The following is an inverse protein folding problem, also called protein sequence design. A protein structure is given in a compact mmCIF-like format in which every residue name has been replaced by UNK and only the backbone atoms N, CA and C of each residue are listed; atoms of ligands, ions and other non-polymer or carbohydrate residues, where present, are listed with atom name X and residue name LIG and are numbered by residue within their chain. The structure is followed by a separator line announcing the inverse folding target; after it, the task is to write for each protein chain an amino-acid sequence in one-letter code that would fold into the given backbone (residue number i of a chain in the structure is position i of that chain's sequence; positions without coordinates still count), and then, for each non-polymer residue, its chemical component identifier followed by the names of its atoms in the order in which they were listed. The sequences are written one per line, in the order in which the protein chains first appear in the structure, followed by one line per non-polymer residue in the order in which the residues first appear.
data_IF_889005644116
#
_entry.id   IF_889005644116
#
_cell.length_a   1.000
_cell.length_b   1.000
_cell.length_c   1.000
_cell.angle_alpha   90.00
_cell.angle_beta   90.00
_cell.angle_gamma   90.00
#
_symmetry.space_group_name_H-M   'P 1'
#
loop_
_entity.id
_entity.type
_entity.pdbx_description
1 polymer ?
#
# COMPACT_ATOMS: atom_id res chain seq x y z
N UNK A 1 8.67 -10.59 -6.67
CA UNK A 1 8.85 -11.31 -5.00
C UNK A 1 8.13 -9.66 -4.22
N UNK A 2 7.03 -9.67 -3.81
CA UNK A 2 6.66 -8.62 -2.74
C UNK A 2 7.23 -8.24 -2.05
N UNK A 3 7.22 -6.66 -2.50
CA UNK A 3 8.22 -5.53 -1.45
C UNK A 3 7.27 -5.34 -0.07
N UNK A 4 7.83 -5.41 0.57
CA UNK A 4 7.55 -4.86 2.70
C UNK A 4 8.38 -3.75 2.99
N UNK A 5 7.40 -2.89 3.22
CA UNK A 5 8.05 -1.73 3.91
C UNK A 5 8.12 -1.57 4.83
N UNK A 6 9.07 -1.51 6.18
CA UNK A 6 9.12 -2.39 7.82
C UNK A 6 9.76 -0.31 8.60
N UNK A 7 8.71 0.02 8.99
CA UNK A 7 8.73 1.37 9.62
C UNK A 7 8.73 1.25 10.70
N UNK A 8 9.31 1.45 11.81
CA UNK A 8 9.99 1.37 13.22
C UNK A 8 11.30 1.66 13.72
N UNK A 9 11.31 2.44 14.57
CA UNK A 9 12.62 2.72 15.14
C UNK A 9 13.42 1.67 16.69
N UNK A 10 12.66 0.80 16.96
CA UNK A 10 12.60 -0.16 17.36
C UNK A 10 14.00 -1.30 16.72
N UNK A 11 15.05 -1.38 16.86
CA UNK A 11 16.00 -1.92 16.14
C UNK A 11 15.70 -3.58 16.46
N UNK A 12 15.81 -3.94 17.81
CA UNK A 12 14.97 -5.72 17.63
C UNK A 12 14.01 -5.83 17.12
N UNK A 13 12.93 -5.01 17.09
CA UNK A 13 11.33 -5.45 15.83
C UNK A 13 11.82 -5.20 14.70
N UNK A 14 12.74 -4.19 13.92
CA UNK A 14 12.90 -4.34 12.68
C UNK A 14 13.53 -5.65 12.33
N UNK A 15 14.78 -6.15 13.15
CA UNK A 15 15.92 -6.93 12.77
C UNK A 15 14.86 -8.54 12.72
N UNK A 16 13.93 -8.72 13.64
CA UNK A 16 13.23 -9.14 14.23
C UNK A 16 11.89 -9.92 12.88
N UNK A 17 11.52 -8.85 12.84
CA UNK A 17 10.37 -8.71 11.37
C UNK A 17 11.62 -8.91 9.56
N UNK A 18 12.50 -8.33 9.72
CA UNK A 18 13.54 -8.60 8.41
C UNK A 18 14.00 -9.99 8.13
N UNK A 19 14.39 -10.69 9.36
CA UNK A 19 14.90 -11.81 9.31
C UNK A 19 13.82 -12.93 8.55
N UNK A 20 12.38 -12.92 9.62
CA UNK A 20 11.19 -13.36 9.20
C UNK A 20 10.40 -13.00 7.79
N UNK A 21 10.50 -11.93 7.72
CA UNK A 21 10.08 -11.59 6.25
C UNK A 21 11.06 -12.03 5.08
N UNK A 22 12.09 -12.21 5.21
CA UNK A 22 13.51 -12.53 4.22
C UNK A 22 12.99 -14.23 4.20
N UNK A 23 13.23 -14.88 5.00
CA UNK A 23 13.14 -16.20 5.08
C UNK A 23 11.56 -17.21 4.27
N UNK A 24 11.02 -15.61 4.36
CA UNK A 24 9.70 -16.29 3.35
C UNK A 24 9.62 -15.81 1.78
N UNK A 25 10.74 -14.82 1.41
CA UNK A 25 10.90 -14.45 0.02
C UNK A 25 10.28 -12.93 -0.11
N UNK A 26 9.84 -12.48 0.78
CA UNK A 26 9.78 -11.14 1.04
C UNK A 26 10.91 -10.41 0.48
N UNK A 27 10.68 -9.19 -0.18
CA UNK A 27 11.49 -8.01 -0.86
C UNK A 27 11.18 -6.97 0.47
N UNK A 28 12.17 -6.41 1.57
CA UNK A 28 12.29 -5.65 2.90
C UNK A 28 13.31 -4.86 2.86
N UNK A 29 12.47 -3.82 2.42
CA UNK A 29 12.58 -1.92 2.72
C UNK A 29 13.00 -2.01 4.25
N UNK A 30 13.75 -0.93 4.79
CA UNK A 30 13.44 -0.28 5.94
C UNK A 30 13.25 1.22 6.08
N UNK A 31 12.55 1.69 7.61
CA UNK A 31 12.92 3.08 8.06
C UNK A 31 12.86 2.93 9.42
N UNK A 32 13.59 4.13 9.74
CA UNK A 32 13.14 4.20 11.19
C UNK A 32 12.58 5.74 11.56
N UNK A 33 12.31 6.28 10.53
CA UNK A 33 11.41 7.44 10.74
C UNK A 33 10.81 7.94 9.56
N UNK A 34 9.53 8.62 10.14
CA UNK A 34 8.33 8.34 9.06
C UNK A 34 8.77 9.87 8.04
N UNK A 35 9.75 10.38 7.47
CA UNK A 35 10.97 11.28 6.61
C UNK A 35 11.01 10.37 6.35
N UNK A 36 12.31 9.31 6.74
CA UNK A 36 12.84 8.25 5.88
C UNK A 36 12.04 7.05 4.85
N UNK A 37 10.72 6.78 5.82
CA UNK A 37 9.55 5.94 5.15
C UNK A 37 9.19 6.36 3.85
N UNK A 38 8.44 7.92 3.96
CA UNK A 38 8.06 8.20 2.52
C UNK A 38 9.10 8.57 1.49
N UNK A 39 10.22 8.82 1.74
CA UNK A 39 11.06 8.87 0.82
C UNK A 39 11.40 7.14 0.19
N UNK A 40 11.74 6.34 1.38
CA UNK A 40 12.04 4.77 0.61
C UNK A 40 10.54 4.69 0.03
N UNK A 41 9.28 4.72 0.44
CA UNK A 41 8.29 4.39 -0.28
C UNK A 41 8.58 4.58 -1.85
N UNK A 42 8.97 6.09 -1.92
CA UNK A 42 8.48 6.33 -2.88
C UNK A 42 9.76 6.16 -4.24
N UNK A 43 11.05 5.63 -3.78
CA UNK A 43 12.18 4.85 -4.36
C UNK A 43 11.91 3.67 -4.69
N UNK A 44 10.74 2.83 -3.68
CA UNK A 44 10.64 1.44 -3.83
C UNK A 44 9.37 1.19 -3.35
N UNK A 45 8.49 1.43 -4.27
CA UNK A 45 6.90 1.30 -4.18
C UNK A 45 6.57 -0.07 -3.92
N UNK A 46 5.83 0.10 -1.88
CA UNK A 46 6.23 -0.85 -1.17
C UNK A 46 4.26 -1.48 -1.86
N UNK A 47 4.33 -3.09 -1.72
CA UNK A 47 3.56 -3.77 -2.06
C UNK A 47 2.65 -4.10 -0.44
N UNK A 48 3.07 -3.51 0.46
CA UNK A 48 2.65 -3.88 1.93
C UNK A 48 3.61 -2.87 3.12
N UNK A 49 3.09 -2.31 3.86
CA UNK A 49 3.94 -1.50 4.52
C UNK A 49 3.68 -1.82 5.96
N UNK A 50 4.50 -2.50 7.23
CA UNK A 50 4.30 -2.19 8.33
C UNK A 50 4.87 -1.28 8.79
N UNK A 51 3.70 -0.41 9.65
CA UNK A 51 4.13 1.00 10.54
C UNK A 51 3.81 0.84 11.54
N UNK A 52 5.11 1.35 12.66
CA UNK A 52 4.30 1.84 13.80
C UNK A 52 3.90 3.28 13.76
N UNK A 53 3.48 3.95 14.97
CA UNK A 53 2.48 5.19 15.40
C UNK A 53 3.52 5.88 15.77
N UNK A 54 4.73 5.63 16.88
CA UNK A 54 5.50 5.58 17.51
C UNK A 54 6.88 6.15 16.87
N UNK A 55 6.96 7.61 16.05
CA UNK A 55 8.30 7.30 15.19
C UNK A 55 8.66 8.70 15.76
N UNK A 56 10.01 8.87 15.64
CA UNK A 56 11.11 10.08 16.76
C UNK A 56 10.78 11.23 15.88
N UNK A 57 10.44 11.10 14.55
CA UNK A 57 10.26 12.97 14.45
C UNK A 57 8.47 13.31 13.62
N UNK A 58 7.47 12.62 13.24
CA UNK A 58 6.23 12.65 13.33
C UNK A 58 5.46 11.28 13.74
N UNK A 59 4.34 11.70 14.05
CA UNK A 59 3.16 10.87 14.01
C UNK A 59 2.91 9.37 12.90
N UNK A 60 2.94 8.45 13.32
CA UNK A 60 2.57 7.37 12.66
C UNK A 60 1.47 7.85 11.45
N UNK A 61 0.22 8.66 11.91
CA UNK A 61 -0.65 8.83 11.34
C UNK A 61 -0.39 9.63 10.33
N UNK A 62 0.35 10.49 10.49
CA UNK A 62 0.86 11.04 8.88
C UNK A 62 1.51 10.59 8.14
N UNK A 63 2.14 9.62 8.34
CA UNK A 63 3.13 9.17 7.45
C UNK A 63 1.93 7.64 6.54
N UNK A 64 0.49 7.33 7.40
CA UNK A 64 -0.73 6.94 6.78
C UNK A 64 -0.82 8.08 5.81
N UNK A 65 -1.13 9.04 5.84
CA UNK A 65 -2.01 10.32 4.86
C UNK A 65 -1.00 10.67 4.00
N UNK A 66 0.04 10.61 4.11
CA UNK A 66 1.09 11.00 3.20
C UNK A 66 1.11 10.05 2.02
N UNK A 67 1.28 8.53 2.68
CA UNK A 67 1.47 7.50 1.57
C UNK A 67 -0.05 6.66 0.70
N UNK A 68 -1.03 7.72 1.34
CA UNK A 68 -2.55 7.67 0.62
C UNK A 68 -2.53 8.82 -0.26
N UNK A 69 -2.19 9.33 -0.10
CA UNK A 69 -1.90 10.35 -1.49
C UNK A 69 -1.71 10.33 -2.89
N UNK A 70 -0.98 8.84 -2.56
CA UNK A 70 -0.56 8.50 -3.82
C UNK A 70 -0.38 6.81 -3.96
N UNK A 71 -0.80 6.37 -3.38
CA UNK A 71 -0.47 4.22 -3.29
C UNK A 71 -1.72 3.95 -1.89
N UNK A 72 -2.26 2.73 -2.82
CA UNK A 72 -3.64 2.04 -2.22
C UNK A 72 -2.71 0.42 -1.31
N UNK A 73 -1.40 0.68 -1.41
CA UNK A 73 -0.48 -0.59 -0.69
C UNK A 73 -1.26 -0.78 0.68
N UNK A 74 -1.59 -2.07 0.80
CA UNK A 74 -2.13 -2.07 2.11
C UNK A 74 -1.30 -1.89 3.51
N UNK A 75 -1.81 -1.10 4.47
CA UNK A 75 -1.16 -0.88 5.51
C UNK A 75 -1.44 -1.28 6.67
N UNK A 76 -0.51 -1.89 7.47
CA UNK A 76 -0.53 -2.84 8.75
C UNK A 76 -0.03 -1.73 10.09
N UNK A 77 -0.97 -1.32 10.78
CA UNK A 77 0.03 -0.91 12.08
C UNK A 77 0.23 -1.80 12.85
N UNK A 78 1.90 -1.76 13.54
CA UNK A 78 1.83 -2.45 14.40
C UNK A 78 2.67 -1.66 15.63
N UNK A 79 2.12 -1.45 16.75
CA UNK A 79 1.98 -0.31 17.61
C UNK A 79 1.93 -0.71 18.83
N UNK A 80 2.67 -0.55 19.87
CA UNK A 80 2.36 -0.11 21.51
C UNK A 80 1.20 0.47 22.07
N UNK A 81 0.63 1.61 21.26
CA UNK A 81 -0.48 2.46 21.75
C UNK A 81 -1.69 1.24 21.33
N UNK A 82 -2.23 1.29 22.89
CA UNK A 82 -3.35 0.65 23.36
C UNK A 82 -4.41 1.23 23.35
N UNK A 83 -4.58 2.62 23.02
CA UNK A 83 -5.59 3.12 23.34
C UNK A 83 -6.68 2.97 21.52
N UNK A 84 -7.73 3.11 22.14
CA UNK A 84 -8.64 2.87 21.32
C UNK A 84 -8.93 4.03 20.23
N UNK A 85 -8.70 5.35 20.60
CA UNK A 85 -8.95 6.14 19.80
C UNK A 85 -7.63 6.57 19.19
N UNK A 86 -6.63 6.15 19.27
CA UNK A 86 -5.46 5.88 18.33
C UNK A 86 -5.18 5.07 16.94
N UNK A 87 -6.33 3.62 17.31
CA UNK A 87 -6.82 2.49 16.59
C UNK A 87 -7.80 3.48 15.42
N UNK A 88 -8.43 3.96 16.29
CA UNK A 88 -9.74 4.65 14.78
C UNK A 88 -9.06 5.14 14.33
N UNK A 89 -8.14 6.39 14.57
CA UNK A 89 -7.67 7.61 13.71
C UNK A 89 -6.70 6.97 12.79
N UNK A 90 -5.86 5.75 13.44
CA UNK A 90 -4.88 5.11 12.27
C UNK A 90 -6.24 4.62 11.10
N UNK A 91 -6.89 3.70 11.38
CA UNK A 91 -7.90 3.29 10.09
C UNK A 91 -9.13 3.79 9.94
N UNK A 92 -9.32 5.26 10.30
CA UNK A 92 -9.67 6.32 9.48
C UNK A 92 -8.82 7.35 9.06
N UNK A 93 -7.33 7.08 8.54
CA UNK A 93 -6.63 7.73 8.09
C UNK A 93 -5.79 6.62 6.80
N UNK A 94 -6.39 5.51 6.95
CA UNK A 94 -6.34 4.79 5.83
C UNK A 94 -5.73 3.28 6.25
N UNK A 95 -5.21 3.39 7.09
CA UNK A 95 -4.76 1.74 7.56
C UNK A 95 -5.70 0.59 7.80
N UNK A 96 -4.76 -0.31 6.96
CA UNK A 96 -6.00 -1.78 6.57
C UNK A 96 -6.13 -2.77 7.93
N UNK A 97 -5.26 -2.69 8.65
CA UNK A 97 -5.51 -3.33 10.07
C UNK A 97 -4.80 -3.35 10.94
N UNK A 98 -5.02 -3.25 12.50
CA UNK A 98 -4.52 -3.07 13.30
C UNK A 98 -3.32 -4.19 14.58
N UNK A 99 -1.92 -4.10 14.60
CA UNK A 99 -1.81 -5.14 15.75
C UNK A 99 -1.02 -4.59 16.95
N UNK A 100 -1.49 -4.85 17.41
CA UNK A 100 -0.96 -4.56 19.17
C UNK A 100 0.25 -4.89 19.78
N UNK A 101 1.32 -4.44 20.12
CA UNK A 101 2.99 -5.07 20.67
C UNK A 101 2.65 -5.27 21.92
N UNK A 102 3.10 -6.28 22.30
CA UNK A 102 3.53 -7.35 22.19
C UNK A 102 2.88 -8.26 21.37
N UNK A 103 3.15 -8.59 20.57
CA UNK A 103 2.67 -9.64 19.22
C UNK A 103 3.32 -10.94 18.71
N UNK A 104 2.53 -11.42 18.23
CA UNK A 104 2.99 -13.37 17.84
C UNK A 104 3.29 -13.15 16.05
N UNK A 105 4.83 -13.63 15.83
CA UNK A 105 4.88 -13.42 13.96
C UNK A 105 4.12 -14.25 13.36
N UNK A 106 3.45 -15.17 13.70
CA UNK A 106 2.67 -16.11 13.29
C UNK A 106 0.76 -15.41 12.96
N UNK A 107 0.70 -14.56 14.36
CA UNK A 107 -0.33 -13.47 14.25
C UNK A 107 0.13 -12.37 12.83
N UNK A 108 0.88 -11.76 13.43
CA UNK A 108 1.22 -10.69 12.18
C UNK A 108 1.44 -11.39 10.62
N UNK A 109 1.87 -12.78 10.21
CA UNK A 109 1.86 -13.14 9.20
C UNK A 109 0.93 -13.18 8.54
N UNK A 110 0.10 -13.45 9.24
CA UNK A 110 -1.37 -14.39 9.15
C UNK A 110 -2.11 -12.47 8.65
N UNK A 111 -2.12 -11.48 9.41
CA UNK A 111 -2.79 -10.62 8.98
C UNK A 111 -1.83 -9.84 7.62
N UNK A 112 -0.74 -10.22 7.77
CA UNK A 112 -0.31 -9.62 6.07
C UNK A 112 -0.83 -10.38 4.75
N UNK A 113 -1.13 -12.12 4.77
CA UNK A 113 -1.86 -12.46 3.82
C UNK A 113 -3.23 -12.14 3.88
N UNK A 114 -3.70 -11.78 4.74
CA UNK A 114 -5.09 -11.34 4.94
C UNK A 114 -5.10 -9.84 4.05
N UNK A 115 -4.59 -9.09 4.31
CA UNK A 115 -4.54 -7.85 4.11
C UNK A 115 -4.01 -7.84 2.32
N UNK A 116 -2.91 -8.41 2.24
CA UNK A 116 -2.53 -8.91 0.82
C UNK A 116 -3.62 -9.39 -0.44
N UNK A 117 -4.16 -10.50 0.38
CA UNK A 117 -5.16 -11.46 -0.75
C UNK A 117 -6.21 -9.87 -0.73
N UNK A 118 -6.92 -9.46 0.14
CA UNK A 118 -7.42 -8.18 -0.16
C UNK A 118 -7.65 -7.48 -1.13
N UNK A 119 -6.30 -6.86 -0.94
CA UNK A 119 -5.71 -5.61 -2.24
C UNK A 119 -5.86 -6.15 -3.32
N UNK A 120 -5.44 -7.62 -3.68
CA UNK A 120 -5.01 -8.77 -4.93
C UNK A 120 -6.39 -8.51 -5.49
N UNK A 121 -7.55 -8.73 -4.70
CA UNK A 121 -8.73 -8.87 -5.11
C UNK A 121 -9.66 -8.02 -5.38
N UNK A 122 -9.16 -6.59 -4.73
CA UNK A 122 -9.75 -5.52 -5.06
C UNK A 122 -9.07 -4.38 -6.63
N UNK A 123 -7.38 -5.41 -6.52
CA UNK A 123 -6.79 -4.83 -8.07
C UNK A 123 -7.67 -5.47 -9.05
N UNK A 124 -7.87 -6.76 -9.13
CA UNK A 124 -8.44 -7.91 -9.61
C UNK A 124 -9.84 -7.55 -10.17
N UNK A 125 -10.75 -6.33 -10.28
CA UNK A 125 -11.82 -6.05 -11.24
C UNK A 125 -11.14 -5.19 -12.54
N UNK A 126 -11.46 -6.97 -13.37
CA UNK A 126 -11.23 -6.64 -14.89
C UNK A 126 -11.50 -5.38 -15.36
N UNK A 127 -13.31 -5.16 -15.18
CA UNK A 127 -13.08 -3.77 -15.89
C UNK A 127 -13.76 -2.53 -14.81
N UNK A 128 -13.57 -1.62 -15.32
CA UNK A 128 -13.42 -0.26 -14.59
C UNK A 128 -14.37 0.73 -15.15
N UNK A 129 -15.62 1.85 -14.83
CA UNK A 129 -16.16 2.59 -15.44
C UNK A 129 -15.92 3.76 -14.94
N UNK A 130 -15.25 4.73 -16.30
CA UNK A 130 -14.95 6.33 -16.05
C UNK A 130 -15.57 7.43 -16.42
N UNK A 131 -17.01 8.00 -16.39
CA UNK A 131 -17.67 8.53 -16.85
C UNK A 131 -18.36 8.11 -17.50
N UNK A 132 -18.92 6.76 -17.49
CA UNK A 132 -19.51 5.93 -18.79
C UNK A 132 -18.85 5.39 -19.75
N UNK A 133 -17.46 5.38 -19.97
CA UNK A 133 -16.34 4.72 -20.11
C UNK A 133 -15.73 3.50 -19.76
N UNK A 134 -16.57 2.17 -19.78
CA UNK A 134 -16.06 1.33 -19.84
C UNK A 134 -14.56 0.75 -20.10
N UNK A 135 -13.72 0.75 -19.13
CA UNK A 135 -11.86 0.06 -19.29
C UNK A 135 -11.96 -1.47 -19.12
N UNK A 136 -11.79 -2.09 -19.61
CA UNK A 136 -11.88 -3.64 -19.27
C UNK A 136 -10.07 -3.88 -19.44
N UNK A 137 -9.15 -4.19 -18.31
CA UNK A 137 -7.93 -4.22 -17.93
C UNK A 137 -7.43 -5.45 -18.85
N UNK A 138 -7.98 -6.54 -18.73
CA UNK A 138 -7.34 -8.04 -18.91
C UNK A 138 -7.73 -7.65 -20.41
N UNK A 139 -8.80 -7.34 -21.55
CA UNK A 139 -8.83 -7.42 -22.71
C UNK A 139 -8.43 -6.33 -23.20
N UNK A 140 -7.59 -5.38 -22.50
CA UNK A 140 -7.17 -3.92 -23.32
C UNK A 140 -8.09 -3.50 -23.83
N UNK A 141 -9.30 -3.07 -23.39
CA UNK A 141 -10.32 -2.43 -24.37
C UNK A 141 -10.83 -1.25 -23.49
N UNK A 142 -11.17 0.07 -24.59
CA UNK A 142 -11.85 1.24 -23.79
C UNK A 142 -13.18 1.07 -24.42
N UNK A 143 -14.22 0.91 -24.08
CA UNK A 143 -15.60 0.70 -24.95
C UNK A 143 -16.22 2.14 -24.26
N UNK A 144 -16.74 3.06 -25.14
CA UNK A 144 -16.97 4.76 -25.22
C UNK A 144 -18.92 4.01 -24.62
N UNK A 145 -19.26 5.40 -24.44
CA UNK A 145 -20.74 4.98 -23.97
C UNK A 145 -21.56 4.62 -25.19
N UNK A 146 -21.30 5.51 -26.80
CA UNK A 146 -21.90 4.74 -27.69
C UNK A 146 -21.80 3.49 -28.08
N UNK A 147 -21.04 2.91 -27.51
CA UNK A 147 -20.21 1.33 -27.68
C UNK A 147 -19.56 0.75 -28.78
N UNK A 148 -18.54 2.32 -28.82
CA UNK A 148 -17.82 2.10 -29.78
C UNK A 148 -16.40 1.65 -28.73
N UNK A 149 -15.14 0.79 -29.69
CA UNK A 149 -13.83 0.68 -29.13
C UNK A 149 -12.90 2.19 -29.40
N UNK A 150 -12.21 2.54 -28.48
CA UNK A 150 -10.96 2.94 -28.91
C UNK A 150 -9.64 2.60 -28.81
N UNK A 151 -8.62 2.02 -29.34
CA UNK A 151 -7.48 1.94 -29.76
C UNK A 151 -6.66 2.87 -28.95
N UNK A 152 -5.92 2.06 -28.29
CA UNK A 152 -4.33 2.86 -27.57
C UNK A 152 -3.38 1.97 -27.94
N UNK A 153 -2.54 3.34 -27.85
CA UNK A 153 -1.01 2.86 -28.10
C UNK A 153 -0.31 2.29 -27.01
N UNK A 154 0.58 1.14 -26.56
CA UNK A 154 0.97 0.72 -25.60
C UNK A 154 1.41 1.71 -24.47
N UNK A 155 1.96 2.33 -25.13
CA UNK A 155 2.15 3.84 -24.01
C UNK A 155 1.30 4.39 -23.44
N UNK A 156 -0.04 4.40 -24.43
CA UNK A 156 -1.33 5.38 -23.83
C UNK A 156 -1.99 4.10 -23.04
N UNK A 157 -1.99 2.50 -23.16
CA UNK A 157 -2.55 1.66 -22.60
C UNK A 157 -1.82 2.17 -21.01
N UNK A 158 -0.55 1.83 -21.14
CA UNK A 158 -0.01 1.96 -19.54
C UNK A 158 -0.40 3.12 -18.69
N UNK A 159 -0.36 4.51 -19.38
CA UNK A 159 -0.59 5.40 -18.73
C UNK A 159 -2.39 5.52 -18.05
N UNK A 160 -3.15 5.02 -19.60
CA UNK A 160 -4.81 4.86 -18.72
C UNK A 160 -4.73 3.80 -17.25
N UNK A 161 -4.13 2.56 -17.77
CA UNK A 161 -3.99 1.86 -16.62
C UNK A 161 -3.36 2.08 -15.05
N UNK A 162 -2.44 2.77 -15.39
CA UNK A 162 -1.97 3.28 -13.92
C UNK A 162 -2.65 4.62 -13.22
N UNK A 163 -3.46 5.15 -14.15
CA UNK A 163 -4.47 6.39 -13.96
C UNK A 163 -5.67 5.37 -13.34
N UNK A 164 -6.29 4.77 -14.20
CA UNK A 164 -7.40 3.79 -13.39
C UNK A 164 -7.14 3.15 -12.35
N UNK A 165 -5.88 2.61 -11.90
CA UNK A 165 -5.92 2.10 -10.73
C UNK A 165 -5.64 2.59 -9.39
N UNK A 166 -5.86 3.87 -10.02
CA UNK A 166 -5.07 5.08 -8.77
C UNK A 166 -6.01 6.30 -8.51
N UNK A 167 -7.12 6.06 -8.90
CA UNK A 167 -8.34 6.87 -8.41
C UNK A 167 -8.21 7.85 -7.56
N UNK A 168 -8.25 9.12 -8.23
CA UNK A 168 -8.07 10.31 -6.83
C UNK A 168 -6.94 10.35 -5.89
N UNK A 169 -5.75 10.25 -6.77
CA UNK A 169 -4.29 10.15 -6.62
C UNK A 169 -3.59 10.87 -7.26
N UNK A 170 -2.58 11.57 -6.89
CA UNK A 170 -1.44 12.32 -7.77
C UNK A 170 -0.67 11.13 -8.04
N UNK A 171 -0.34 11.44 -9.39
CA UNK A 171 0.84 10.25 -9.73
C UNK A 171 1.83 11.26 -10.45
N UNK A 172 3.53 11.11 -9.77
CA UNK A 172 4.48 12.03 -10.48
C UNK A 172 4.61 11.09 -11.92
N UNK A 173 5.05 11.84 -12.51
CA UNK A 173 5.87 11.37 -13.62
C UNK A 173 6.68 10.30 -13.58
N UNK A 174 7.73 9.64 -12.69
CA UNK A 174 7.97 8.20 -12.14
C UNK A 174 7.46 7.26 -12.41
N UNK A 175 5.77 7.37 -11.38
CA UNK A 175 5.10 6.71 -11.25
C UNK A 175 4.18 6.42 -13.03
N UNK A 176 4.10 7.21 -14.04
CA UNK A 176 3.74 7.20 -15.13
C UNK A 176 4.63 6.42 -16.38
#
# INVERSE_FOLDING_TARGET
MTRVLVVDDEPQIVRALQINLKARGYEVHLAGTGTSALKVAAQHPPELVILDLGLPDFDGVDVIRGLRGWTDAPILVLSGRTDQTDKVEALDAGADDYVTKPFGIDELLARMRAVLRRSNLAQDQPTVAVGGTAVDLAAKRVTLPNGADVRLTPTEWHLLEVLVRNPGKLMSQRQL
#
